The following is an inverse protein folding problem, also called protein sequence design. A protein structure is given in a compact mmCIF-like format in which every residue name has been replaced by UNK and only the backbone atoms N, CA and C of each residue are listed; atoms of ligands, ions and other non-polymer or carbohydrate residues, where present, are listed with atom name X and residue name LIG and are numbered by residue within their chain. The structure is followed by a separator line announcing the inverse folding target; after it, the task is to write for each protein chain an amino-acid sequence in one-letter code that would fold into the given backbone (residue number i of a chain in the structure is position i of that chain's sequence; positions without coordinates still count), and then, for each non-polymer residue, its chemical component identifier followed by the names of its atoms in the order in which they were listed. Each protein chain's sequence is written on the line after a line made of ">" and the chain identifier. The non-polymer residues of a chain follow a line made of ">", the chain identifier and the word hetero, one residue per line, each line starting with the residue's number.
data_IF_858459574130
#
_entry.id   IF_858459574130
#
_cell.length_a   1.000
_cell.length_b   1.000
_cell.length_c   1.000
_cell.angle_alpha   90.00
_cell.angle_beta   90.00
_cell.angle_gamma   90.00
#
_symmetry.space_group_name_H-M   'P 1'
#
loop_
_entity.id
_entity.type
_entity.pdbx_description
1 polymer ?
#
# COMPACT_ATOMS: atom_id res chain seq x y z
N UNK A 1 36.72 -14.68 18.52
CA UNK A 1 36.91 -12.87 18.33
C UNK A 1 35.72 -12.83 17.46
N UNK A 2 34.95 -12.15 17.78
CA UNK A 2 33.66 -11.44 16.35
C UNK A 2 34.37 -9.92 16.61
N UNK A 3 33.98 -9.87 14.91
CA UNK A 3 34.58 -8.73 14.43
C UNK A 3 33.66 -7.75 14.38
N UNK A 4 32.73 -8.24 14.13
CA UNK A 4 31.42 -7.35 14.43
C UNK A 4 31.48 -6.20 15.38
N UNK A 5 31.70 -7.04 16.80
CA UNK A 5 31.98 -6.11 18.52
C UNK A 5 32.91 -5.71 18.24
N UNK A 6 34.08 -5.60 17.76
CA UNK A 6 35.39 -5.02 17.57
C UNK A 6 36.00 -4.11 16.90
N UNK A 7 35.66 -3.81 15.47
CA UNK A 7 35.56 -2.95 14.63
C UNK A 7 35.24 -2.81 13.49
N UNK A 8 34.40 -1.81 12.92
CA UNK A 8 33.74 -1.79 11.63
C UNK A 8 34.79 -2.44 10.31
N UNK A 9 35.89 -1.76 10.23
CA UNK A 9 36.82 -2.22 9.40
C UNK A 9 38.02 -3.36 9.53
N UNK A 10 37.66 -4.20 10.40
CA UNK A 10 38.60 -5.45 11.03
C UNK A 10 39.94 -5.38 11.06
N UNK A 11 40.26 -3.81 11.46
CA UNK A 11 42.28 -3.88 11.52
C UNK A 11 42.00 -2.87 13.32
N UNK A 12 42.87 -3.93 13.88
CA UNK A 12 43.16 -3.64 15.31
C UNK A 12 44.61 -3.07 15.25
N UNK A 13 44.94 -1.76 15.96
CA UNK A 13 46.04 -1.22 15.84
C UNK A 13 46.32 -1.38 17.36
N UNK A 14 47.59 -1.64 17.74
CA UNK A 14 48.34 -2.19 19.10
C UNK A 14 49.89 -1.24 19.13
N UNK A 15 49.74 -0.33 19.91
CA UNK A 15 51.29 0.32 19.80
C UNK A 15 51.84 -0.44 21.00
N UNK A 16 52.97 -0.87 21.23
CA UNK A 16 53.97 -1.59 22.45
C UNK A 16 55.38 -0.13 22.35
N UNK A 17 55.18 -0.15 23.66
CA UNK A 17 56.45 0.59 24.07
C UNK A 17 57.56 -0.24 24.48
N UNK A 18 58.93 -0.04 24.25
CA UNK A 18 59.79 -0.65 25.23
C UNK A 18 60.95 0.32 25.67
N UNK A 19 61.63 0.19 26.89
CA UNK A 19 62.74 1.02 27.57
C UNK A 19 63.82 0.36 27.02
N UNK A 20 64.95 1.47 26.66
CA UNK A 20 64.64 2.37 26.58
C UNK A 20 64.18 2.74 25.08
N UNK A 21 63.01 3.86 25.06
CA UNK A 21 62.13 4.51 24.19
C UNK A 21 61.79 3.55 22.31
N UNK A 22 61.86 2.37 22.47
CA UNK A 22 61.13 1.95 21.42
C UNK A 22 59.73 1.89 21.21
N UNK A 23 59.44 2.58 20.25
CA UNK A 23 57.69 2.56 19.97
C UNK A 23 57.70 1.34 18.63
N UNK A 24 56.52 0.62 18.93
CA UNK A 24 56.34 -0.55 17.73
C UNK A 24 54.48 -0.57 17.72
N UNK A 25 54.29 -0.59 16.10
CA UNK A 25 52.98 -0.77 15.87
C UNK A 25 52.28 -2.04 15.42
N UNK A 26 51.25 -2.57 15.99
CA UNK A 26 50.99 -4.42 15.43
C UNK A 26 49.69 -3.88 15.03
N UNK A 27 49.34 -4.60 13.82
CA UNK A 27 48.66 -4.22 13.15
C UNK A 27 47.67 -5.39 12.93
N UNK A 28 46.72 -5.64 13.58
CA UNK A 28 46.09 -7.00 13.23
C UNK A 28 45.08 -7.02 12.53
N UNK A 29 44.67 -7.73 11.45
CA UNK A 29 43.54 -7.64 10.64
C UNK A 29 42.88 -9.16 11.19
N UNK A 30 41.52 -8.52 11.55
CA UNK A 30 40.67 -9.81 11.82
C UNK A 30 39.50 -10.20 10.54
N UNK A 31 39.99 -11.14 9.84
CA UNK A 31 38.96 -11.35 8.78
C UNK A 31 37.60 -11.84 9.18
N UNK A 32 37.02 -11.03 8.11
CA UNK A 32 34.97 -11.74 8.15
C UNK A 32 34.65 -12.90 8.07
N UNK A 33 33.62 -13.14 8.80
CA UNK A 33 32.82 -14.45 8.51
C UNK A 33 31.50 -14.18 7.98
N UNK A 34 30.48 -15.17 7.55
CA UNK A 34 29.01 -15.50 6.91
C UNK A 34 28.63 -15.30 8.18
N UNK A 35 28.37 -14.92 9.58
CA UNK A 35 28.31 -15.12 10.77
C UNK A 35 26.96 -14.46 11.20
N UNK A 36 26.08 -13.31 10.72
CA UNK A 36 25.16 -12.74 10.34
C UNK A 36 24.41 -12.88 9.12
N UNK A 37 23.02 -12.83 9.38
CA UNK A 37 22.10 -13.07 7.84
C UNK A 37 21.53 -11.87 7.63
N UNK A 38 20.87 -11.05 6.65
CA UNK A 38 20.16 -9.79 6.03
C UNK A 38 18.71 -9.82 7.33
N UNK A 39 18.75 -8.24 7.42
CA UNK A 39 17.81 -7.89 8.40
C UNK A 39 16.60 -6.77 7.71
N UNK A 40 15.75 -7.10 7.97
CA UNK A 40 14.89 -6.26 7.39
C UNK A 40 14.46 -5.23 8.96
N UNK A 41 14.74 -3.97 8.49
CA UNK A 41 14.19 -2.64 10.01
C UNK A 41 13.19 -2.86 10.79
N UNK A 42 11.97 -4.18 9.86
CA UNK A 42 10.32 -4.51 10.84
C UNK A 42 10.19 -5.97 10.04
N UNK A 43 9.39 -6.41 10.47
CA UNK A 43 8.52 -7.75 10.28
C UNK A 43 8.04 -7.71 9.62
N UNK A 44 7.63 -6.43 9.58
CA UNK A 44 5.75 -6.03 8.91
C UNK A 44 6.10 -4.79 8.34
N UNK A 45 6.18 -5.00 6.95
CA UNK A 45 5.62 -3.33 6.12
C UNK A 45 4.19 -3.07 6.06
N UNK A 46 3.50 -1.90 5.96
CA UNK A 46 2.93 -1.42 5.59
C UNK A 46 3.18 -0.56 4.45
N UNK A 47 2.27 -0.59 2.98
CA UNK A 47 2.27 0.14 1.58
C UNK A 47 0.48 0.50 1.13
N UNK A 48 0.93 1.46 1.08
CA UNK A 48 -1.19 1.76 0.47
C UNK A 48 -0.26 2.56 -0.71
N UNK A 49 -1.29 1.78 -1.66
CA UNK A 49 -1.50 2.16 -3.37
C UNK A 49 -2.90 2.10 -3.70
N UNK A 50 -3.40 3.65 -4.43
CA UNK A 50 -4.59 4.18 -4.98
C UNK A 50 -5.01 2.88 -6.17
N UNK A 51 -6.16 1.87 -6.68
CA UNK A 51 -6.51 1.33 -7.40
C UNK A 51 -5.90 1.62 -8.78
N UNK A 52 -6.39 3.38 -9.03
CA UNK A 52 -5.87 4.20 -10.45
C UNK A 52 -4.47 4.53 -10.81
N UNK A 53 -3.47 3.80 -9.54
CA UNK A 53 -2.18 4.17 -9.98
C UNK A 53 -2.34 2.93 -11.79
N UNK A 54 -0.74 3.28 -11.73
CA UNK A 54 -0.94 3.39 -13.19
C UNK A 54 0.46 2.39 -12.95
N UNK A 55 0.91 1.12 -14.08
CA UNK A 55 1.38 0.09 -14.11
C UNK A 55 2.70 0.54 -14.32
N UNK A 56 3.36 -0.07 -13.74
CA UNK A 56 5.06 0.37 -13.43
C UNK A 56 5.51 1.89 -12.40
N UNK A 57 4.29 2.15 -11.66
CA UNK A 57 4.43 3.25 -10.42
C UNK A 57 5.33 2.49 -9.71
N UNK A 58 5.91 3.02 -8.74
CA UNK A 58 6.84 2.66 -7.76
C UNK A 58 6.37 2.98 -6.20
N UNK A 59 6.55 2.14 -5.49
CA UNK A 59 7.11 2.35 -3.77
C UNK A 59 8.02 2.17 -3.26
N UNK A 60 8.74 3.01 -2.28
CA UNK A 60 10.19 2.93 -1.96
C UNK A 60 9.62 1.99 -0.55
N UNK A 61 10.33 0.97 -0.50
CA UNK A 61 10.63 0.42 0.72
C UNK A 61 11.80 0.29 1.29
N UNK A 62 11.61 -0.13 3.23
CA UNK A 62 13.02 -0.36 3.61
C UNK A 62 13.16 -1.89 3.19
N UNK A 63 14.62 -1.88 2.73
CA UNK A 63 15.74 -2.91 2.43
C UNK A 63 16.46 -3.33 3.48
N UNK A 64 16.68 -4.64 2.81
CA UNK A 64 17.78 -5.24 4.30
C UNK A 64 18.74 -4.97 4.58
N UNK A 65 19.57 -4.73 5.60
CA UNK A 65 20.72 -4.94 5.98
C UNK A 65 21.83 -5.78 6.48
N UNK A 66 22.61 -6.07 6.32
CA UNK A 66 24.11 -7.31 6.58
C UNK A 66 24.88 -6.68 7.77
N UNK A 67 25.72 -6.90 9.22
CA UNK A 67 26.42 -6.00 9.52
C UNK A 67 27.85 -7.03 9.04
N UNK A 68 27.82 -7.55 8.51
CA UNK A 68 29.15 -8.94 8.13
C UNK A 68 29.90 -8.00 6.83
N UNK A 69 31.06 -8.00 6.92
CA UNK A 69 31.87 -6.85 5.54
C UNK A 69 31.60 -7.68 4.36
N UNK A 70 32.17 -6.94 3.21
CA UNK A 70 32.28 -7.11 1.78
C UNK A 70 30.87 -8.07 1.46
N UNK A 71 31.12 -8.73 0.64
CA UNK A 71 30.16 -9.93 -0.12
C UNK A 71 28.94 -10.54 1.14
N UNK A 72 29.79 -10.56 2.38
CA UNK A 72 28.80 -11.05 3.28
C UNK A 72 27.93 -10.29 3.89
N UNK A 73 28.26 -8.85 4.26
CA UNK A 73 27.32 -7.98 4.60
C UNK A 73 26.33 -7.46 3.25
N UNK A 74 26.60 -7.79 1.79
CA UNK A 74 25.89 -7.62 0.89
C UNK A 74 24.90 -7.25 0.41
N UNK A 75 23.30 -7.28 0.65
CA UNK A 75 22.40 -8.02 -0.03
C UNK A 75 22.44 -8.41 -1.40
N UNK A 76 22.90 -9.79 -2.13
CA UNK A 76 22.96 -9.87 -3.20
C UNK A 76 21.58 -10.00 -4.31
N UNK A 77 20.60 -10.35 -3.61
CA UNK A 77 19.09 -10.46 -3.98
C UNK A 77 18.62 -10.28 -3.51
N UNK A 78 17.17 -10.21 -3.86
CA UNK A 78 15.39 -10.26 -3.20
C UNK A 78 14.85 -11.25 -3.85
N UNK A 79 13.64 -11.33 -3.43
CA UNK A 79 13.06 -12.32 -3.20
C UNK A 79 11.39 -11.95 -3.27
N UNK A 80 10.39 -12.38 -3.90
CA UNK A 80 9.03 -11.97 -3.73
C UNK A 80 8.58 -13.34 -3.93
N UNK A 81 7.35 -13.18 -2.94
CA UNK A 81 6.51 -14.48 -3.30
C UNK A 81 5.26 -13.72 -2.76
N UNK A 82 4.18 -14.65 -3.19
CA UNK A 82 2.97 -14.59 -2.76
C UNK A 82 2.08 -13.52 -4.02
N UNK A 83 2.35 -13.20 -5.09
CA UNK A 83 1.57 -12.20 -6.16
C UNK A 83 2.64 -11.57 -7.15
N UNK A 84 3.32 -12.44 -7.91
CA UNK A 84 4.42 -12.29 -8.57
C UNK A 84 3.84 -11.78 -10.10
N UNK A 85 2.80 -12.01 -10.50
CA UNK A 85 2.30 -11.27 -11.51
C UNK A 85 1.78 -10.08 -11.28
N UNK A 86 1.78 -9.41 -10.70
CA UNK A 86 0.91 -7.87 -10.14
C UNK A 86 1.78 -7.07 -9.31
N UNK A 87 3.25 -7.70 -9.03
CA UNK A 87 4.15 -6.96 -7.98
C UNK A 87 5.76 -7.76 -8.49
N UNK A 88 6.75 -6.80 -8.76
CA UNK A 88 8.33 -7.32 -8.61
C UNK A 88 8.97 -6.01 -7.91
N UNK A 89 9.75 -6.62 -7.69
CA UNK A 89 10.85 -5.96 -6.68
C UNK A 89 12.16 -5.16 -7.78
N UNK A 90 12.28 -4.11 -7.53
CA UNK A 90 13.46 -3.27 -7.97
C UNK A 90 14.71 -3.00 -7.34
N UNK A 91 15.73 -3.42 -7.49
CA UNK A 91 17.33 -3.21 -6.03
C UNK A 91 17.63 -2.24 -7.45
N UNK A 92 18.07 -1.30 -6.38
CA UNK A 92 18.85 -0.27 -6.68
C UNK A 92 20.21 0.11 -5.86
N UNK A 93 21.09 -0.12 -5.61
CA UNK A 93 22.62 0.17 -5.35
C UNK A 93 23.22 1.63 -5.05
N UNK A 94 23.07 2.24 -4.58
CA UNK A 94 23.38 3.56 -4.49
C UNK A 94 25.37 3.35 -4.15
N UNK A 95 25.88 4.54 -4.98
CA UNK A 95 27.14 4.54 -4.90
C UNK A 95 27.49 4.90 -3.59
N UNK A 96 27.01 5.52 -2.36
CA UNK A 96 27.09 5.48 -1.02
C UNK A 96 26.84 4.68 -0.08
N UNK A 97 26.47 3.22 -0.87
CA UNK A 97 26.37 1.66 0.64
C UNK A 97 25.01 1.63 1.16
N UNK A 98 24.18 2.57 0.28
CA UNK A 98 22.82 1.71 0.77
C UNK A 98 21.91 1.53 -0.52
N UNK A 99 21.42 0.24 -0.43
CA UNK A 99 20.32 -0.40 -0.86
C UNK A 99 18.95 0.08 -1.16
N UNK A 100 18.73 0.74 -2.60
CA UNK A 100 17.18 1.01 -2.74
C UNK A 100 16.26 -0.24 -2.86
N UNK A 101 15.45 -0.33 -2.51
CA UNK A 101 14.17 -0.86 -2.78
C UNK A 101 13.30 -0.84 -3.02
N UNK A 102 12.65 -0.78 -4.24
CA UNK A 102 11.36 -0.53 -4.79
C UNK A 102 10.55 -1.56 -5.19
N UNK A 103 8.89 -1.88 -4.92
CA UNK A 103 7.82 -2.50 -5.12
C UNK A 103 7.59 -1.50 -6.51
N UNK A 104 7.45 -2.33 -7.30
CA UNK A 104 7.02 -1.93 -8.79
C UNK A 104 5.42 -2.58 -9.13
N UNK A 105 4.62 -1.63 -9.37
CA UNK A 105 3.24 -2.84 -9.97
C UNK A 105 3.45 -2.90 -11.64
N UNK A 106 2.93 -4.18 -11.69
CA UNK A 106 3.18 -4.90 -13.01
C UNK A 106 1.88 -4.88 -13.90
N UNK A 107 0.61 -4.89 -12.84
CA UNK A 107 -1.16 -5.64 -13.30
C UNK A 107 -1.77 -4.48 -12.47
N UNK A 108 -3.21 -4.14 -13.16
CA UNK A 108 -3.66 -3.24 -12.66
C UNK A 108 -4.53 -3.39 -11.62
N UNK A 109 -5.05 -2.68 -10.57
CA UNK A 109 -5.50 -2.93 -9.34
C UNK A 109 -6.40 -2.76 -9.33
N UNK A 110 -7.75 -3.46 -8.84
CA UNK A 110 -8.92 -2.65 -8.55
C UNK A 110 -9.35 -3.69 -6.88
N UNK A 111 -10.16 -2.55 -6.16
CA UNK A 111 -10.33 -2.80 -4.55
C UNK A 111 -11.22 -3.62 -4.76
N UNK A 112 -12.38 -3.31 -5.42
CA UNK A 112 -13.73 -4.21 -5.35
C UNK A 112 -13.53 -5.54 -5.30
N UNK A 113 -12.89 -5.74 -6.32
CA UNK A 113 -11.58 -6.98 -6.66
C UNK A 113 -10.95 -7.88 -5.28
N UNK A 114 -9.95 -7.22 -4.86
CA UNK A 114 -8.79 -7.40 -4.12
C UNK A 114 -8.10 -6.04 -3.23
N UNK A 115 -8.56 -6.30 -1.87
CA UNK A 115 -8.10 -4.68 -1.12
C UNK A 115 -6.74 -5.02 -0.48
N UNK A 116 -6.34 -6.00 -0.68
CA UNK A 116 -4.85 -6.55 0.16
C UNK A 116 -4.39 -7.97 -0.45
N UNK A 117 -3.00 -7.18 -0.45
CA UNK A 117 -2.10 -8.43 -1.26
C UNK A 117 -1.16 -8.64 0.33
N UNK A 118 -0.50 -9.77 0.52
CA UNK A 118 -0.10 -10.38 1.53
C UNK A 118 1.87 -10.55 1.23
N UNK A 119 2.39 -10.05 0.79
CA UNK A 119 4.01 -10.10 0.30
C UNK A 119 4.81 -10.86 1.15
N UNK A 120 5.45 -12.06 0.83
CA UNK A 120 6.82 -12.69 1.62
C UNK A 120 8.02 -11.76 0.85
N UNK A 121 8.60 -10.99 1.27
CA UNK A 121 10.07 -10.40 0.67
C UNK A 121 11.04 -11.09 1.49
N UNK A 122 11.56 -11.67 0.86
CA UNK A 122 13.42 -12.43 1.50
C UNK A 122 14.31 -11.90 0.47
N UNK A 123 15.34 -11.33 1.54
CA UNK A 123 16.80 -10.70 1.18
C UNK A 123 18.17 -12.17 1.34
N UNK A 124 19.12 -12.51 0.56
CA UNK A 124 19.73 -12.92 0.53
C UNK A 124 20.88 -12.05 0.52
N UNK A 125 22.43 -12.28 1.09
CA UNK A 125 23.41 -12.51 1.25
C UNK A 125 24.54 -12.33 0.44
N UNK A 126 25.63 -12.21 -0.09
CA UNK A 126 26.64 -12.74 -0.97
C UNK A 126 27.67 -13.68 -0.40
N UNK A 127 26.87 -14.42 0.99
CA UNK A 127 27.90 -14.97 1.19
C UNK A 127 28.21 -16.33 0.71
N UNK A 128 29.02 -17.72 1.21
CA UNK A 128 29.05 -18.94 0.95
C UNK A 128 29.49 -19.39 1.98
N UNK A 129 28.09 -20.57 2.56
CA UNK A 129 26.81 -20.52 1.88
C UNK A 129 25.86 -19.58 2.34
N UNK A 130 24.93 -18.63 1.18
CA UNK A 130 24.42 -17.90 1.37
C UNK A 130 23.63 -17.73 3.13
N UNK A 131 23.15 -16.54 3.52
CA UNK A 131 22.02 -16.58 3.90
C UNK A 131 21.11 -15.65 4.32
N UNK A 132 20.11 -15.82 4.70
CA UNK A 132 18.55 -14.83 4.10
C UNK A 132 17.73 -14.66 5.42
N UNK A 133 17.01 -13.75 5.65
CA UNK A 133 15.93 -12.57 6.17
C UNK A 133 14.74 -12.65 5.66
N UNK A 134 13.89 -12.04 6.13
CA UNK A 134 12.58 -12.28 5.50
C UNK A 134 11.41 -11.37 5.97
N UNK A 135 10.73 -10.22 5.67
CA UNK A 135 9.49 -9.43 6.14
C UNK A 135 8.09 -9.87 5.62
N UNK A 136 7.30 -9.52 5.79
CA UNK A 136 6.06 -9.35 5.30
C UNK A 136 5.77 -8.08 5.04
N UNK A 137 5.12 -7.79 3.76
CA UNK A 137 4.39 -6.38 3.33
C UNK A 137 2.88 -6.76 3.09
N UNK A 138 2.53 -5.89 3.54
CA UNK A 138 0.75 -5.72 3.86
C UNK A 138 0.65 -4.38 2.73
N UNK A 139 0.18 -4.85 1.31
CA UNK A 139 -0.41 -3.98 0.41
C UNK A 139 -1.68 -3.62 0.31
N UNK A 140 -1.97 -2.28 1.02
CA UNK A 140 -3.54 -1.89 1.47
C UNK A 140 -3.84 -1.32 -0.31
N UNK A 141 -5.02 -1.82 -0.86
CA UNK A 141 -5.54 -1.00 -2.09
C UNK A 141 -6.49 -0.03 -1.57
N UNK A 142 -5.86 1.20 -1.90
CA UNK A 142 -7.03 2.31 -1.68
C UNK A 142 -8.05 2.91 -2.81
N UNK A 143 -9.54 3.05 -2.13
CA UNK A 143 -10.47 3.39 -3.28
C UNK A 143 -10.22 4.44 -3.78
N UNK A 144 -10.81 4.65 -5.39
CA UNK A 144 -10.82 5.47 -6.15
C UNK A 144 -12.51 5.54 -6.36
N UNK A 145 -12.47 6.65 -6.97
CA UNK A 145 -14.00 6.71 -7.30
C UNK A 145 -14.14 6.21 -9.14
N UNK A 146 -14.26 5.41 -9.34
CA UNK A 146 -13.94 4.72 -10.35
C UNK A 146 -15.29 3.67 -10.79
N UNK A 147 -16.27 3.16 -9.88
CA UNK A 147 -17.68 3.13 -9.99
C UNK A 147 -18.86 3.63 -10.07
N UNK A 148 -19.71 4.15 -11.25
CA UNK A 148 -20.72 4.14 -10.74
C UNK A 148 -21.98 4.46 -10.26
N UNK A 149 -23.14 4.67 -10.06
CA UNK A 149 -24.20 4.43 -8.67
C UNK A 149 -25.38 3.70 -10.07
N UNK A 150 -25.58 2.06 -9.24
CA UNK A 150 -26.27 1.73 -10.49
C UNK A 150 -27.29 1.00 -9.47
N UNK A 151 -28.65 1.63 -10.44
CA UNK A 151 -30.33 1.45 -10.24
C UNK A 151 -30.79 0.03 -10.16
N UNK A 152 -31.32 -0.56 -8.94
CA UNK A 152 -31.96 -2.07 -9.40
C UNK A 152 -32.78 -2.10 -10.32
N UNK A 153 -33.52 -1.41 -10.82
CA UNK A 153 -34.37 -1.76 -11.83
C UNK A 153 -33.64 -0.41 -12.98
N UNK A 154 -33.84 -0.85 -14.46
CA UNK A 154 -33.83 0.22 -15.41
C UNK A 154 -35.40 1.01 -15.77
N UNK A 155 -36.02 0.56 -14.84
CA UNK A 155 -37.92 1.48 -14.82
C UNK A 155 -38.19 1.12 -14.07
N UNK A 156 -38.86 2.21 -13.57
CA UNK A 156 -39.72 2.08 -11.93
C UNK A 156 -41.29 2.47 -12.97
N UNK A 157 -42.00 1.77 -12.91
CA UNK A 157 -43.70 2.07 -13.66
C UNK A 157 -44.82 2.24 -12.45
N UNK A 158 -45.38 3.18 -11.76
CA UNK A 158 -46.53 3.29 -11.70
C UNK A 158 -47.74 3.85 -11.80
N UNK A 159 -48.83 3.92 -11.21
CA UNK A 159 -49.73 4.45 -11.77
C UNK A 159 -50.58 5.19 -10.24
N UNK A 160 -51.26 6.36 -10.71
CA UNK A 160 -51.61 7.10 -9.34
C UNK A 160 -53.11 7.36 -10.23
N UNK A 161 -53.49 7.84 -9.17
CA UNK A 161 -55.17 8.31 -9.37
C UNK A 161 -54.99 10.14 -8.90
N UNK A 162 -55.58 10.76 -9.67
CA UNK A 162 -55.30 12.31 -9.71
C UNK A 162 -55.78 12.75 -8.23
N UNK A 163 -56.29 12.00 -7.59
CA UNK A 163 -56.99 12.05 -5.86
C UNK A 163 -55.66 12.08 -5.07
N UNK A 164 -54.58 11.39 -5.50
CA UNK A 164 -53.71 11.41 -4.68
C UNK A 164 -53.04 12.51 -3.95
N UNK A 165 -53.04 12.70 -2.62
CA UNK A 165 -52.98 13.45 -1.22
C UNK A 165 -51.44 14.25 -1.65
N UNK A 166 -51.52 15.64 -1.62
CA UNK A 166 -50.13 16.13 -1.48
C UNK A 166 -49.26 15.48 -0.45
N UNK A 167 -47.94 15.14 -0.49
CA UNK A 167 -47.01 14.61 0.63
C UNK A 167 -47.04 13.38 1.05
N UNK A 168 -47.97 12.48 -0.30
CA UNK A 168 -47.94 11.08 -0.48
C UNK A 168 -46.78 10.39 -0.86
N UNK A 169 -46.20 9.12 -0.59
CA UNK A 169 -44.99 8.28 -0.73
C UNK A 169 -45.47 7.50 -1.91
N UNK A 170 -44.77 8.10 -2.93
CA UNK A 170 -45.47 6.93 -4.44
C UNK A 170 -44.46 5.83 -4.91
N UNK A 171 -43.18 5.59 -4.66
CA UNK A 171 -41.98 4.78 -4.62
C UNK A 171 -40.88 5.47 -4.12
N UNK A 172 -40.12 4.27 -3.50
CA UNK A 172 -38.63 4.36 -3.45
C UNK A 172 -37.52 3.99 -4.47
N UNK A 173 -36.76 4.90 -5.26
CA UNK A 173 -35.95 4.00 -6.22
C UNK A 173 -34.86 3.55 -5.13
N UNK A 174 -33.58 2.71 -5.34
CA UNK A 174 -32.75 2.47 -4.80
C UNK A 174 -31.41 2.14 -6.03
N UNK A 175 -30.08 2.15 -5.65
CA UNK A 175 -29.50 2.78 -6.31
C UNK A 175 -27.93 1.77 -5.53
N UNK A 176 -26.74 1.19 -5.99
CA UNK A 176 -25.96 0.92 -5.45
C UNK A 176 -24.63 1.34 -5.84
N UNK A 177 -23.62 1.75 -5.23
CA UNK A 177 -22.17 2.01 -5.29
C UNK A 177 -21.29 1.02 -4.91
N UNK A 178 -20.23 0.75 -5.68
CA UNK A 178 -19.15 -0.44 -5.13
C UNK A 178 -18.23 -0.11 -4.57
N UNK A 179 -17.79 1.36 -4.66
CA UNK A 179 -17.37 2.56 -3.87
C UNK A 179 -17.08 1.87 -2.08
N UNK A 180 -16.12 2.91 -1.74
CA UNK A 180 -16.59 2.86 0.08
C UNK A 180 -16.33 4.05 -0.12
N UNK A 181 -17.05 4.51 1.22
CA UNK A 181 -17.03 6.01 2.54
C UNK A 181 -17.89 6.66 1.41
N UNK A 182 -16.78 8.55 1.09
CA UNK A 182 -17.79 9.07 0.73
C UNK A 182 -17.58 8.99 -0.84
N UNK A 183 -16.73 8.15 -1.42
CA UNK A 183 -16.88 7.72 -2.98
C UNK A 183 -18.35 6.60 -3.69
N UNK A 184 -18.64 6.49 -2.49
CA UNK A 184 -19.90 5.33 -2.93
C UNK A 184 -21.30 5.65 -2.24
N UNK A 185 -21.37 7.12 -1.97
CA UNK A 185 -22.34 7.88 -1.07
C UNK A 185 -23.08 8.43 -1.92
N UNK A 186 -24.23 8.14 -2.49
CA UNK A 186 -25.53 8.46 -3.22
C UNK A 186 -26.29 9.38 -2.85
N UNK A 187 -26.49 10.14 -3.95
CA UNK A 187 -27.34 11.30 -3.89
C UNK A 187 -28.21 11.67 -5.12
N UNK A 188 -29.63 11.60 -4.61
CA UNK A 188 -30.98 10.99 -5.50
C UNK A 188 -31.49 12.64 -5.80
N UNK A 189 -31.68 13.06 -7.31
CA UNK A 189 -32.20 14.42 -7.87
C UNK A 189 -33.16 14.08 -9.27
N UNK A 190 -34.33 14.60 -9.09
CA UNK A 190 -35.36 14.65 -10.32
C UNK A 190 -34.51 15.62 -11.42
N UNK A 191 -34.09 15.22 -12.44
CA UNK A 191 -33.60 15.86 -13.70
C UNK A 191 -34.08 16.73 -14.64
N UNK A 192 -36.05 16.13 -14.33
CA UNK A 192 -37.07 16.83 -14.52
C UNK A 192 -37.78 16.69 -14.09
N UNK A 193 -38.69 17.79 -13.60
CA UNK A 193 -39.85 17.57 -12.93
C UNK A 193 -40.78 18.76 -13.17
N UNK A 194 -41.56 18.46 -14.53
CA UNK A 194 -42.89 19.11 -14.92
C UNK A 194 -43.65 19.88 -14.03
N UNK A 195 -43.87 21.37 -13.40
CA UNK A 195 -44.30 21.89 -13.00
C UNK A 195 -44.15 21.71 -11.59
N UNK A 196 -42.90 20.94 -11.49
CA UNK A 196 -42.59 21.12 -10.11
C UNK A 196 -43.54 20.12 -9.36
N UNK A 197 -44.13 19.07 -9.39
CA UNK A 197 -45.49 18.42 -8.91
C UNK A 197 -44.76 17.47 -7.89
N UNK A 198 -43.20 16.81 -8.03
CA UNK A 198 -42.91 15.69 -7.27
C UNK A 198 -41.64 15.97 -6.56
N UNK A 199 -41.61 15.71 -5.15
CA UNK A 199 -40.03 15.86 -4.97
C UNK A 199 -39.21 14.50 -4.56
N UNK A 200 -37.89 14.27 -4.51
CA UNK A 200 -37.08 13.26 -3.91
C UNK A 200 -36.22 14.20 -3.09
N UNK A 201 -36.48 12.82 -1.66
CA UNK A 201 -35.66 13.22 -0.99
C UNK A 201 -34.18 12.12 -1.60
N UNK A 202 -33.29 12.93 -0.98
CA UNK A 202 -32.04 13.09 -1.99
C UNK A 202 -31.31 11.67 -1.02
N UNK A 203 -31.38 11.32 -0.28
CA UNK A 203 -30.75 10.68 0.74
C UNK A 203 -31.49 8.97 1.02
N UNK A 204 -32.57 8.90 0.92
CA UNK A 204 -33.26 7.76 0.78
C UNK A 204 -33.92 7.36 -0.56
N UNK A 205 -33.78 8.24 -1.13
CA UNK A 205 -34.69 7.81 -2.75
C UNK A 205 -36.01 7.87 -2.84
N UNK A 206 -36.69 8.63 -1.64
CA UNK A 206 -38.27 8.26 -1.66
C UNK A 206 -38.87 9.69 -2.77
N UNK A 207 -39.45 9.34 -3.80
CA UNK A 207 -40.48 10.34 -4.26
C UNK A 207 -41.94 10.54 -3.42
N UNK A 208 -42.23 11.45 -3.57
CA UNK A 208 -43.34 12.14 -2.86
C UNK A 208 -44.32 13.00 -4.15
N UNK A 209 -45.42 13.51 -3.60
CA UNK A 209 -45.94 14.67 -4.48
C UNK A 209 -45.68 15.82 -3.31
N UNK A 210 -45.43 16.63 -4.44
CA UNK A 210 -45.19 18.05 -3.47
C UNK A 210 -46.31 18.91 -2.95
N UNK A 211 -46.46 19.01 -1.48
CA UNK A 211 -46.95 19.89 -0.88
C UNK A 211 -47.21 21.41 -1.42
N UNK A 212 -48.53 21.74 -2.43
CA UNK A 212 -48.58 23.05 -2.44
C UNK A 212 -48.72 24.41 -1.22
N UNK A 213 -47.32 24.91 -1.00
CA UNK A 213 -47.76 25.83 -0.41
C UNK A 213 -49.04 26.84 -0.58
N UNK A 214 -50.20 26.73 0.29
CA UNK A 214 -51.38 27.51 0.07
C UNK A 214 -50.61 29.07 0.38
N UNK A 215 -50.52 30.08 -0.50
CA UNK A 215 -50.13 31.12 -0.25
C UNK A 215 -50.76 32.13 1.17
N UNK A 216 -49.89 32.02 1.91
CA UNK A 216 -50.73 33.33 3.11
C UNK A 216 -51.53 34.04 2.41
N UNK A 217 -53.08 33.97 2.74
CA UNK A 217 -53.86 35.06 2.22
C UNK A 217 -53.39 36.31 3.34
#
# INVERSE_FOLDING_TARGET
>A
LDRETITPNGTIILVLTAEPEIIITIRINVLDINDNSPTFPSKYLNVSIVESAVIGSRRRLQSASDPDFAENGTIASYVIEGDENTFTLIRSSNSTGGDVLLLELLSKLDRETKDLYILNISAYDGGSPPRYGYCTVYVNVLDANDNAPIFTHSRYDIQLNETVTPGAKLLRVRATDADIGANGHITYRLRTNPFEQFLIDQDTGIITVRVSRKWEL
#
